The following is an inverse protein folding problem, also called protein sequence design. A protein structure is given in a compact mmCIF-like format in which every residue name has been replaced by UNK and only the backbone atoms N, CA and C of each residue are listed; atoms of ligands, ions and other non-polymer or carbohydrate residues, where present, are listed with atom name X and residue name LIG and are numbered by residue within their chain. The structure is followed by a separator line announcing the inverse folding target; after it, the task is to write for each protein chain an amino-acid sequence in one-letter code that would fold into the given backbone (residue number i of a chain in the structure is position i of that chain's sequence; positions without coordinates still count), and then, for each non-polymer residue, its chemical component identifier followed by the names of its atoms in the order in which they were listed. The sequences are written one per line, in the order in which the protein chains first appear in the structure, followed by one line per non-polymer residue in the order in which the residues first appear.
data_IF_075672213816
#
_entry.id   IF_075672213816
#
_cell.length_a   1.000
_cell.length_b   1.000
_cell.length_c   1.000
_cell.angle_alpha   90.00
_cell.angle_beta   90.00
_cell.angle_gamma   90.00
#
_symmetry.space_group_name_H-M   'P 1'
#
loop_
_entity.id
_entity.type
_entity.pdbx_description
1 polymer ?
#
# COMPACT_ATOMS: atom_id res chain seq x y z
N UNK A 1 -5.54 -7.80 -15.39
CA UNK A 1 -4.77 -8.00 -14.18
C UNK A 1 -4.05 -6.52 -13.86
N UNK A 2 -4.06 -6.18 -12.84
CA UNK A 2 -3.40 -5.04 -12.05
C UNK A 2 -1.91 -5.47 -11.04
N UNK A 3 -0.68 -5.35 -11.67
CA UNK A 3 0.53 -5.98 -10.75
C UNK A 3 0.78 -5.05 -9.48
N UNK A 4 0.69 -5.85 -8.33
CA UNK A 4 1.00 -5.07 -7.06
C UNK A 4 2.47 -5.98 -6.34
N UNK A 5 2.70 -4.95 -6.19
CA UNK A 5 3.99 -5.04 -5.64
C UNK A 5 4.11 -3.93 -4.36
N UNK A 6 4.60 -5.37 -3.39
CA UNK A 6 4.98 -4.88 -1.55
C UNK A 6 6.31 -4.16 -1.62
N UNK A 7 6.31 -3.50 -0.69
CA UNK A 7 8.26 -2.65 -0.38
C UNK A 7 7.89 -2.80 1.11
N UNK A 8 9.14 -2.67 1.19
CA UNK A 8 10.04 -2.10 2.40
C UNK A 8 9.63 -3.19 3.57
N UNK A 9 10.32 -3.32 4.08
CA UNK A 9 10.77 -4.40 5.36
C UNK A 9 9.52 -4.95 6.25
N UNK A 10 8.93 -3.89 6.43
CA UNK A 10 7.64 -3.71 7.26
C UNK A 10 6.49 -4.61 7.12
N UNK A 11 6.25 -4.13 5.57
CA UNK A 11 5.03 -5.00 4.58
C UNK A 11 5.67 -6.59 4.27
N UNK A 12 6.98 -6.25 4.00
CA UNK A 12 7.94 -7.86 3.50
C UNK A 12 7.37 -9.19 4.22
N UNK A 13 7.48 -8.31 5.33
CA UNK A 13 7.59 -9.41 7.04
C UNK A 13 6.41 -10.05 6.68
N UNK A 14 5.04 -9.51 6.50
CA UNK A 14 3.84 -9.76 6.89
C UNK A 14 3.36 -10.73 5.38
N UNK A 15 3.85 -10.37 4.10
CA UNK A 15 3.38 -10.98 2.90
C UNK A 15 3.82 -12.04 2.52
N UNK A 16 3.23 -13.07 2.04
CA UNK A 16 4.00 -14.30 1.87
C UNK A 16 4.40 -14.28 0.12
N UNK A 17 3.97 -13.38 -0.44
CA UNK A 17 4.13 -12.78 -2.00
C UNK A 17 4.37 -11.45 -2.07
N UNK A 18 5.82 -11.03 -2.00
CA UNK A 18 5.82 -9.45 -2.71
C UNK A 18 5.18 -8.97 -3.75
N UNK A 19 5.35 -9.87 -4.79
CA UNK A 19 4.46 -9.25 -6.09
C UNK A 19 3.52 -10.37 -6.32
N UNK A 20 2.37 -9.55 -6.89
CA UNK A 20 1.04 -10.30 -6.65
C UNK A 20 0.36 -9.94 -8.33
N UNK A 21 0.07 -10.80 -9.25
CA UNK A 21 -1.03 -10.09 -10.19
C UNK A 21 -2.64 -10.39 -9.57
N UNK A 22 -3.42 -9.42 -9.59
CA UNK A 22 -4.55 -9.55 -9.12
C UNK A 22 -5.66 -8.66 -10.46
N UNK A 23 -6.55 -9.79 -11.02
CA UNK A 23 -7.32 -9.82 -11.96
C UNK A 23 -8.52 -8.95 -11.82
N UNK A 24 -9.11 -7.83 -12.09
CA UNK A 24 -9.99 -6.59 -12.19
C UNK A 24 -10.89 -6.82 -12.50
N UNK A 25 -12.41 -6.94 -12.88
CA UNK A 25 -13.34 -6.58 -13.88
C UNK A 25 -13.53 -5.00 -14.80
N UNK A 26 -12.84 -4.23 -14.07
CA UNK A 26 -13.05 -2.83 -14.43
C UNK A 26 -12.15 -1.72 -13.56
N UNK A 27 -12.53 -0.36 -13.57
CA UNK A 27 -11.70 0.53 -12.41
C UNK A 27 -11.78 0.42 -10.84
N UNK A 28 -11.12 0.04 -10.35
CA UNK A 28 -11.63 -0.43 -8.69
C UNK A 28 -11.28 0.16 -7.69
N UNK A 29 -11.09 0.73 -6.84
CA UNK A 29 -10.10 1.55 -5.66
C UNK A 29 -9.41 0.56 -5.21
N UNK A 30 -8.26 1.12 -5.07
CA UNK A 30 -7.09 0.36 -4.16
C UNK A 30 -7.20 -0.09 -2.88
N UNK A 31 -8.18 0.37 -1.88
CA UNK A 31 -9.20 0.02 -0.85
C UNK A 31 -9.70 -1.28 -1.12
N UNK A 32 -10.66 -0.98 -2.15
CA UNK A 32 -11.60 -2.03 -2.39
C UNK A 32 -10.52 -3.47 -3.13
N UNK A 33 -9.58 -2.62 -3.57
CA UNK A 33 -8.81 -4.31 -4.29
C UNK A 33 -8.02 -4.87 -3.23
N UNK A 34 -7.79 -4.11 -2.03
CA UNK A 34 -6.86 -4.62 -0.74
C UNK A 34 -8.16 -5.44 -0.26
N UNK A 35 -9.11 -4.89 0.19
CA UNK A 35 -10.37 -5.64 0.71
C UNK A 35 -10.85 -6.79 0.17
N UNK A 36 -11.01 -6.98 -0.97
CA UNK A 36 -11.35 -7.99 -2.07
C UNK A 36 -10.41 -9.04 -2.17
N UNK A 37 -9.11 -8.66 -1.76
CA UNK A 37 -7.71 -9.48 -1.78
C UNK A 37 -7.86 -10.24 -0.32
N UNK A 38 -7.97 -11.84 0.29
CA UNK A 38 -7.78 -12.38 1.71
C UNK A 38 -6.53 -12.03 2.34
N UNK A 39 -5.16 -12.50 1.19
CA UNK A 39 -3.94 -12.51 1.11
C UNK A 39 -3.41 -10.44 1.68
N UNK A 40 -4.05 -10.23 1.04
CA UNK A 40 -3.40 -8.47 1.20
C UNK A 40 -4.31 -7.97 1.99
N UNK A 41 -5.55 -8.40 2.06
CA UNK A 41 -6.43 -7.54 3.17
C UNK A 41 -5.97 -8.19 5.09
N UNK A 42 -5.21 -9.87 5.24
CA UNK A 42 -4.84 -10.37 6.37
C UNK A 42 -3.63 -9.57 6.70
N UNK A 43 -2.60 -8.98 5.58
CA UNK A 43 -1.30 -8.62 5.89
C UNK A 43 -1.03 -7.29 6.00
N UNK A 44 -2.22 -6.41 5.21
CA UNK A 44 -2.17 -4.77 5.36
C UNK A 44 -3.72 -4.48 6.06
N UNK A 45 -4.29 -4.91 6.51
CA UNK A 45 -5.37 -4.41 7.67
C UNK A 45 -4.91 -3.56 8.72
N UNK A 46 -3.92 -3.97 9.32
CA UNK A 46 -3.58 -2.74 10.21
C UNK A 46 -3.03 -1.46 9.93
N UNK A 47 -2.40 -1.88 8.66
CA UNK A 47 -1.39 -0.23 8.39
C UNK A 47 -2.71 0.52 7.12
N UNK A 48 -3.80 0.19 7.09
CA UNK A 48 -4.91 0.68 6.27
C UNK A 48 -5.70 1.04 7.03
N UNK A 49 -5.96 0.79 8.30
CA UNK A 49 -6.95 1.26 9.70
C UNK A 49 -6.16 2.79 10.26
N UNK A 50 -4.41 2.42 10.33
CA UNK A 50 -3.53 3.35 10.65
C UNK A 50 -3.22 4.41 9.79
N UNK A 51 -4.03 4.64 8.19
CA UNK A 51 -2.89 5.33 7.57
C UNK A 51 -1.53 4.89 6.93
N UNK A 52 -1.17 3.80 7.32
CA UNK A 52 0.12 4.08 7.17
C UNK A 52 1.00 3.39 6.06
N UNK A 53 -0.19 3.63 4.79
CA UNK A 53 0.10 3.06 3.80
C UNK A 53 0.28 4.02 2.74
N UNK A 54 1.74 3.98 2.22
CA UNK A 54 1.95 4.83 0.88
C UNK A 54 1.70 3.96 -0.35
N UNK A 55 1.15 4.51 -0.88
CA UNK A 55 0.04 4.03 -2.71
C UNK A 55 1.13 4.73 -3.61
N UNK A 56 1.42 3.48 -4.70
CA UNK A 56 1.64 4.81 -5.98
C UNK A 56 0.99 4.00 -7.16
N UNK A 57 0.41 4.57 -8.18
CA UNK A 57 0.02 3.67 -9.24
C UNK A 57 0.52 4.18 -10.68
N UNK A 58 1.09 3.58 -11.30
CA UNK A 58 2.16 3.96 -12.30
C UNK A 58 3.10 5.30 -12.15
N UNK A 59 3.62 5.13 -11.29
CA UNK A 59 4.73 5.68 -10.42
C UNK A 59 3.81 7.05 -10.21
N UNK A 60 3.03 7.74 -9.98
CA UNK A 60 2.09 8.64 -9.42
C UNK A 60 1.47 7.91 -7.59
N UNK A 61 2.11 8.92 -7.22
CA UNK A 61 1.42 8.83 -5.66
C UNK A 61 -0.19 9.21 -5.58
N UNK A 62 -0.52 8.15 -5.28
CA UNK A 62 -2.16 8.14 -4.98
C UNK A 62 -2.82 7.86 -3.34
N UNK A 63 -3.97 8.01 -3.59
CA UNK A 63 -4.62 7.27 -2.00
C UNK A 63 -5.30 6.22 -2.12
N UNK A 64 -5.51 5.42 -1.11
CA UNK A 64 -6.53 4.69 -1.32
C UNK A 64 -7.89 4.32 -2.02
N UNK A 65 -8.29 5.46 -2.34
CA UNK A 65 -9.79 5.66 -2.71
C UNK A 65 -9.00 6.01 -4.62
N UNK A 66 -8.06 6.14 -4.90
CA UNK A 66 -7.38 6.08 -6.16
C UNK A 66 -7.66 5.05 -6.71
N UNK A 67 -8.12 4.54 -8.06
CA UNK A 67 -8.39 4.15 -8.97
C UNK A 67 -7.63 3.44 -9.25
N UNK A 68 -7.34 1.92 -9.50
CA UNK A 68 -6.34 1.26 -10.52
C UNK A 68 -7.69 0.41 -11.42
N UNK A 69 -6.93 -0.28 -12.45
CA UNK A 69 -7.34 -0.95 -13.92
C UNK A 69 -6.71 -2.01 -14.44
N UNK A 70 -7.14 -2.86 -15.23
CA UNK A 70 -6.20 -3.60 -16.24
C UNK A 70 -4.93 -2.85 -16.77
N UNK A 71 -3.36 -3.46 -16.66
CA UNK A 71 -2.27 -2.93 -17.28
C UNK A 71 -1.72 -2.04 -16.08
N UNK A 72 -2.42 -1.70 -15.32
CA UNK A 72 -1.47 -0.66 -14.13
C UNK A 72 -0.91 -1.91 -13.41
N UNK A 73 0.72 -0.72 -12.77
CA UNK A 73 0.95 -1.08 -11.97
C UNK A 73 0.97 -0.24 -9.95
N UNK A 74 0.41 -1.43 -9.32
CA UNK A 74 0.49 -1.04 -7.91
C UNK A 74 1.10 -0.95 -7.20
N UNK A 75 1.97 -0.28 -6.65
CA UNK A 75 3.33 -0.04 -5.47
C UNK A 75 2.92 0.20 -3.84
N UNK A 76 2.81 -0.37 -2.98
CA UNK A 76 2.65 -0.27 -1.92
C UNK A 76 3.36 -0.42 -0.92
N UNK A 77 3.40 0.81 0.26
CA UNK A 77 4.86 0.88 0.70
C UNK A 77 4.49 1.24 1.98
N UNK A 78 5.25 0.89 3.37
CA UNK A 78 4.55 1.47 4.54
C UNK A 78 5.54 3.17 4.60
N UNK A 79 4.59 3.99 5.68
CA UNK A 79 5.09 5.21 5.75
C UNK A 79 4.90 4.86 7.48
N UNK A 80 6.05 5.62 7.87
CA UNK A 80 5.77 5.27 9.21
C UNK A 80 5.42 7.15 9.50
N UNK A 81 4.27 7.44 10.25
CA UNK A 81 3.97 8.69 10.85
C UNK A 81 4.97 9.06 12.19
N UNK A 82 6.02 9.03 11.47
CA UNK A 82 7.45 9.79 12.43
C UNK A 82 6.92 11.39 11.87
N UNK A 83 5.95 12.04 12.39
CA UNK A 83 6.10 13.94 12.46
C UNK A 83 7.53 13.81 13.12
N UNK A 84 8.32 13.72 12.48
CA UNK A 84 9.88 14.57 12.66
C UNK A 84 9.13 16.08 12.84
N UNK A 85 8.68 16.49 14.24
CA UNK A 85 8.21 17.72 14.21
C UNK A 85 9.86 18.63 14.07
N UNK A 86 11.13 18.06 14.19
CA UNK A 86 12.29 18.89 13.57
C UNK A 86 12.73 19.65 15.15
N UNK A 87 11.91 19.21 16.36
CA UNK A 87 12.18 20.65 17.50
C UNK A 87 12.83 18.56 18.54
N UNK A 88 13.14 17.70 18.32
CA UNK A 88 13.48 16.51 19.32
C UNK A 88 14.93 16.65 19.48
N UNK A 89 15.87 17.81 18.64
CA UNK A 89 17.42 17.34 18.72
C UNK A 89 17.52 18.45 18.98
N UNK A 90 17.54 18.83 20.18
CA UNK A 90 18.23 20.03 20.68
C UNK A 90 19.18 19.32 22.27
N UNK A 91 20.22 19.19 22.17
CA UNK A 91 21.13 18.51 23.40
C UNK A 91 20.87 19.46 24.16
N UNK A 92 20.74 19.30 25.44
CA UNK A 92 20.14 19.84 26.79
C UNK A 92 21.71 19.34 27.55
#
# INVERSE_FOLDING_TARGET
MVKVLILGPTLLQRVTEPELDVEVDGPTAIKMLIEGNAELMDALAPFVVRGELLVTVNRKVGSLDSLVKDGDTLKIAHQSRASYDGTTDIPT
#
